data_IF_951924963820
#
_entry.id   IF_951924963820
#
_cell.length_a   1.000
_cell.length_b   1.000
_cell.length_c   1.000
_cell.angle_alpha   90.00
_cell.angle_beta   90.00
_cell.angle_gamma   90.00
#
_symmetry.space_group_name_H-M   'P 1'
#
loop_
_entity.id
_entity.type
_entity.pdbx_description
1 polymer ?
#
# COMPACT_ATOMS: atom_id res chain seq x y z
N UNK A 1 24.20 -8.05 8.56
CA UNK A 1 24.43 -7.26 7.79
C UNK A 1 24.39 -5.76 7.84
N UNK A 2 24.89 -5.13 7.36
CA UNK A 2 25.64 -3.64 7.37
C UNK A 2 23.60 -3.23 7.67
N UNK A 3 23.54 -1.89 8.22
CA UNK A 3 22.96 -0.83 8.20
C UNK A 3 23.90 0.37 7.64
N UNK A 4 22.25 1.20 6.96
CA UNK A 4 22.94 2.44 6.00
C UNK A 4 22.30 3.77 6.55
N UNK A 5 22.77 5.00 6.54
CA UNK A 5 22.28 6.00 6.82
C UNK A 5 22.07 6.66 5.48
N UNK A 6 21.27 7.48 5.14
CA UNK A 6 21.48 8.26 3.76
C UNK A 6 20.54 9.70 3.92
N UNK A 7 21.33 10.35 4.20
CA UNK A 7 20.71 11.84 4.47
C UNK A 7 21.01 12.86 3.22
N UNK A 8 19.73 13.62 2.75
CA UNK A 8 19.62 13.95 1.64
C UNK A 8 20.20 15.66 1.72
N UNK A 9 21.35 15.76 0.50
CA UNK A 9 22.41 17.18 0.70
C UNK A 9 21.30 17.75 -0.12
N UNK A 10 20.71 17.85 -1.03
CA UNK A 10 19.81 19.08 -1.89
C UNK A 10 18.58 18.27 -2.02
N UNK A 11 17.68 18.73 -2.24
CA UNK A 11 16.49 18.62 -3.21
C UNK A 11 16.65 18.79 -4.71
N UNK A 12 16.35 17.20 -5.57
CA UNK A 12 16.71 17.40 -7.05
C UNK A 12 16.03 17.88 -7.35
N UNK A 13 16.31 19.01 -8.92
CA UNK A 13 15.08 19.48 -9.61
C UNK A 13 14.43 18.69 -10.13
N UNK A 14 15.02 16.94 -10.45
CA UNK A 14 14.28 16.30 -11.65
C UNK A 14 13.74 14.99 -10.66
N UNK A 15 13.05 14.02 -10.65
CA UNK A 15 12.79 12.85 -10.03
C UNK A 15 13.84 11.71 -10.34
N UNK A 16 14.10 10.96 -9.25
CA UNK A 16 15.33 10.11 -8.85
C UNK A 16 14.77 8.63 -8.95
N UNK A 17 15.66 7.83 -9.77
CA UNK A 17 15.37 6.38 -9.41
C UNK A 17 16.10 5.75 -9.09
N UNK A 18 15.73 5.18 -7.48
CA UNK A 18 16.07 4.32 -6.50
C UNK A 18 15.84 2.71 -6.54
N UNK A 19 15.36 1.83 -8.00
CA UNK A 19 15.44 0.80 -7.63
C UNK A 19 16.43 -0.07 -7.18
N UNK A 20 17.48 0.41 -7.44
CA UNK A 20 18.93 -0.63 -6.94
C UNK A 20 19.34 -0.35 -5.83
N UNK A 21 18.82 0.40 -5.12
CA UNK A 21 19.17 0.81 -3.86
C UNK A 21 18.16 0.20 -2.20
N UNK A 22 18.12 -1.08 -2.62
CA UNK A 22 17.73 -2.41 -1.36
C UNK A 22 18.88 -2.88 -0.27
N UNK A 23 18.87 -2.98 0.96
CA UNK A 23 19.11 -3.52 1.53
C UNK A 23 20.13 -4.99 0.97
N UNK A 24 18.97 -5.45 0.59
CA UNK A 24 19.90 -7.06 -0.45
C UNK A 24 21.22 -6.43 -1.41
N UNK A 25 20.92 -5.50 -2.01
CA UNK A 25 21.83 -5.21 -3.12
C UNK A 25 22.98 -4.51 -2.43
N UNK A 26 22.80 -3.57 -1.15
CA UNK A 26 24.41 -3.18 0.02
C UNK A 26 24.84 -4.26 0.91
N UNK A 27 24.43 -4.88 1.02
CA UNK A 27 24.82 -5.78 2.34
C UNK A 27 25.99 -6.24 2.16
N UNK A 28 27.07 -6.06 0.97
CA UNK A 28 28.15 -6.57 1.08
C UNK A 28 28.98 -5.37 0.31
N UNK A 29 28.39 -4.22 0.40
CA UNK A 29 29.23 -2.85 -0.02
C UNK A 29 29.44 -2.30 0.48
N UNK A 30 30.96 -1.53 0.32
CA UNK A 30 31.61 -0.42 1.44
C UNK A 30 30.63 1.02 1.01
N UNK A 31 30.80 1.85 2.28
CA UNK A 31 30.06 3.24 2.18
C UNK A 31 31.04 3.81 0.57
N UNK A 32 31.76 4.12 0.32
CA UNK A 32 32.38 4.26 -0.95
C UNK A 32 31.55 3.48 -2.08
N UNK A 33 32.03 2.54 -2.38
CA UNK A 33 31.00 1.63 -3.05
C UNK A 33 29.95 2.02 -3.14
N UNK A 34 29.11 2.20 -2.28
CA UNK A 34 27.43 2.74 -2.11
C UNK A 34 27.44 4.19 -2.82
N UNK A 35 28.23 4.98 -2.35
CA UNK A 35 28.05 6.19 -2.79
C UNK A 35 28.55 6.53 -4.11
N UNK A 36 29.10 5.13 -5.33
CA UNK A 36 29.18 5.37 -6.64
C UNK A 36 27.93 4.74 -7.12
N UNK A 37 27.27 4.35 -6.62
CA UNK A 37 25.67 3.53 -6.80
C UNK A 37 25.08 4.48 -8.38
N UNK A 38 25.33 3.56 -9.05
CA UNK A 38 24.41 5.05 -10.52
C UNK A 38 23.25 4.96 -10.14
N UNK A 39 22.42 6.31 -10.11
CA UNK A 39 20.69 6.34 -10.07
C UNK A 39 20.25 6.92 -10.73
N UNK A 40 19.23 6.87 -11.48
CA UNK A 40 18.52 7.63 -12.49
C UNK A 40 17.89 8.88 -11.91
N UNK A 41 17.94 10.04 -12.55
CA UNK A 41 18.07 11.77 -12.80
C UNK A 41 17.64 11.92 -13.67
N UNK A 42 15.96 12.04 -14.03
CA UNK A 42 15.84 12.53 -15.45
C UNK A 42 16.20 11.71 -16.88
N UNK A 43 16.65 12.21 -17.51
CA UNK A 43 17.60 11.53 -18.20
C UNK A 43 19.18 10.97 -18.16
N UNK A 44 19.72 11.38 -17.45
CA UNK A 44 21.17 11.05 -16.42
C UNK A 44 21.93 9.73 -15.62
N UNK A 45 22.56 9.73 -15.47
CA UNK A 45 22.43 8.90 -14.21
C UNK A 45 23.45 9.75 -13.48
N UNK A 46 23.35 9.21 -12.05
CA UNK A 46 24.19 10.34 -11.09
C UNK A 46 24.74 9.16 -10.36
N UNK A 47 26.12 8.95 -9.24
CA UNK A 47 26.39 8.40 -8.36
C UNK A 47 25.62 9.23 -7.04
N UNK A 48 25.33 8.08 -6.36
CA UNK A 48 24.11 8.02 -4.86
C UNK A 48 25.01 9.24 -4.34
N UNK A 49 26.17 9.20 -3.90
CA UNK A 49 26.96 10.23 -3.52
C UNK A 49 26.37 11.78 -3.59
N UNK A 50 26.46 12.01 -4.64
CA UNK A 50 25.56 13.36 -5.61
C UNK A 50 24.57 13.77 -5.05
N UNK A 51 23.71 12.59 -4.31
CA UNK A 51 21.98 13.08 -3.50
C UNK A 51 22.17 13.01 -2.22
N UNK A 52 23.43 12.10 -1.89
CA UNK A 52 23.11 11.76 -0.25
C UNK A 52 24.57 11.36 0.10
N UNK A 53 24.12 11.88 1.43
CA UNK A 53 25.81 11.56 2.48
C UNK A 53 25.52 10.46 3.39
N UNK A 54 26.09 9.45 2.96
CA UNK A 54 26.53 8.01 3.10
C UNK A 54 26.91 7.75 4.34
N UNK A 55 26.41 7.36 5.33
CA UNK A 55 26.85 6.87 6.66
C UNK A 55 26.43 5.83 6.65
N UNK A 56 27.05 4.51 8.21
CA UNK A 56 26.91 3.50 8.76
C UNK A 56 25.61 3.87 9.21
N UNK A 57 24.36 3.13 8.98
CA UNK A 57 23.43 3.00 10.00
C UNK A 57 23.69 2.29 11.85
N UNK A 58 22.74 2.86 12.43
CA UNK A 58 22.29 2.25 13.97
C UNK A 58 21.74 1.16 13.99
N UNK A 59 21.05 0.39 12.81
CA UNK A 59 20.42 -0.71 13.01
C UNK A 59 20.71 -1.70 11.90
N UNK A 60 21.47 -2.95 12.16
CA UNK A 60 21.50 -3.61 11.76
C UNK A 60 20.54 -4.27 10.32
N UNK A 61 20.66 -4.41 9.14
CA UNK A 61 19.90 -4.47 7.74
C UNK A 61 18.42 -3.50 7.41
N UNK A 62 19.32 -2.32 8.01
CA UNK A 62 17.89 -1.27 8.01
C UNK A 62 18.68 -0.16 7.37
N UNK A 63 18.09 0.44 6.10
CA UNK A 63 18.43 1.26 5.29
C UNK A 63 17.42 2.71 5.55
N UNK A 64 18.63 3.71 6.43
CA UNK A 64 17.44 4.53 6.57
C UNK A 64 18.24 6.11 5.84
N UNK A 65 16.54 6.48 5.30
CA UNK A 65 16.65 7.87 4.92
C UNK A 65 15.80 9.28 5.31
N UNK A 66 17.10 10.21 5.29
CA UNK A 66 16.56 11.09 6.19
C UNK A 66 16.50 12.43 5.15
N UNK A 67 15.36 13.10 4.70
CA UNK A 67 15.24 14.47 3.72
C UNK A 67 13.55 14.47 3.28
N UNK A 68 13.50 15.51 2.13
CA UNK A 68 12.98 15.69 1.74
C UNK A 68 12.73 14.68 -0.01
N UNK A 69 11.85 13.52 0.00
CA UNK A 69 12.17 12.59 -0.83
C UNK A 69 11.18 11.99 -1.75
N UNK A 70 10.05 13.33 -1.87
CA UNK A 70 8.67 13.57 -2.84
C UNK A 70 9.20 12.89 -4.03
N UNK A 71 10.35 13.20 -4.70
CA UNK A 71 11.08 13.04 -6.06
C UNK A 71 11.73 12.03 -6.20
N UNK A 72 11.44 10.81 -5.21
CA UNK A 72 12.58 9.98 -5.38
C UNK A 72 11.53 8.20 -5.25
N UNK A 73 11.72 8.18 -6.25
CA UNK A 73 10.91 7.05 -6.76
C UNK A 73 11.36 5.66 -6.33
N UNK A 74 10.67 4.57 -6.55
CA UNK A 74 10.86 3.23 -6.67
C UNK A 74 11.68 2.75 -4.95
N UNK A 75 11.65 4.01 -4.43
CA UNK A 75 12.15 2.96 -3.09
C UNK A 75 11.86 2.11 -2.56
N UNK A 76 12.65 1.00 -2.12
CA UNK A 76 11.79 -0.53 -1.94
C UNK A 76 11.56 -1.53 -3.15
N UNK A 77 11.87 -0.91 -4.61
CA UNK A 77 11.31 -1.12 -5.29
C UNK A 77 11.68 -3.15 -5.29
N UNK A 78 10.55 -4.35 -5.54
CA UNK A 78 10.70 -5.82 -5.50
C UNK A 78 11.64 -5.94 -4.22
N UNK A 79 11.92 -5.18 -3.49
CA UNK A 79 12.59 -5.85 -1.71
C UNK A 79 12.01 -7.22 -1.62
N UNK A 80 13.06 -8.01 -1.06
CA UNK A 80 12.79 -9.05 -0.89
C UNK A 80 13.98 -9.70 0.11
N UNK A 81 13.62 -8.56 1.32
CA UNK A 81 14.38 -9.02 2.44
C UNK A 81 15.70 -7.66 3.37
N UNK A 82 14.91 -7.49 4.48
CA UNK A 82 15.51 -6.50 5.40
C UNK A 82 14.54 -5.20 5.39
N UNK A 83 15.26 -4.00 5.88
CA UNK A 83 13.97 -2.90 6.46
C UNK A 83 14.67 -1.47 5.68
N UNK A 84 13.83 -1.11 5.49
CA UNK A 84 13.77 0.63 4.71
C UNK A 84 12.88 1.28 5.77
N UNK A 85 13.67 2.31 6.33
CA UNK A 85 12.63 3.32 7.07
C UNK A 85 12.54 4.64 6.04
N UNK A 86 12.30 5.27 5.86
CA UNK A 86 11.90 7.02 5.04
C UNK A 86 11.35 7.86 6.32
N UNK A 87 12.18 8.54 6.68
CA UNK A 87 11.62 9.97 7.34
C UNK A 87 11.51 11.11 6.70
N UNK A 88 10.12 11.10 6.58
CA UNK A 88 9.52 12.09 5.38
C UNK A 88 8.72 11.52 4.17
N UNK A 89 8.53 11.98 3.33
CA UNK A 89 7.69 11.46 2.26
C UNK A 89 8.43 10.76 0.88
N UNK A 90 7.70 9.64 0.47
CA UNK A 90 8.27 9.16 -0.72
C UNK A 90 7.60 9.36 -2.25
N UNK A 91 8.47 9.14 -3.00
CA UNK A 91 7.75 9.25 -4.35
C UNK A 91 7.13 7.99 -4.91
N UNK A 92 6.95 8.12 -6.37
CA UNK A 92 5.83 6.97 -6.89
C UNK A 92 6.72 5.86 -6.41
N UNK A 93 5.74 4.61 -6.90
CA UNK A 93 5.77 3.68 -7.15
C UNK A 93 6.79 3.10 -5.59
N UNK A 94 6.89 3.66 -4.11
CA UNK A 94 7.24 3.01 -3.18
C UNK A 94 6.94 1.44 -3.23
N UNK A 95 7.54 0.78 -2.77
CA UNK A 95 7.55 -0.94 -2.21
C UNK A 95 6.48 -1.82 -3.38
N UNK A 96 6.75 -0.62 -4.71
CA UNK A 96 6.19 -1.51 -5.63
C UNK A 96 7.18 -2.95 -6.08
N UNK A 97 6.10 -4.52 -6.43
CA UNK A 97 6.21 -5.07 -6.77
C UNK A 97 7.13 -5.73 -5.81
N UNK A 98 7.22 -5.63 -4.54
CA UNK A 98 8.03 -6.15 -3.03
C UNK A 98 7.68 -7.79 -2.64
N UNK A 99 8.62 -8.25 -2.47
CA UNK A 99 8.30 -9.58 -1.54
C UNK A 99 8.40 -9.93 -0.67
N UNK A 100 9.55 -9.09 -0.22
CA UNK A 100 9.80 -9.54 1.25
C UNK A 100 10.65 -8.56 1.86
N UNK A 101 10.61 -8.59 2.99
CA UNK A 101 10.87 -7.22 4.36
C UNK A 101 10.12 -6.46 4.69
N UNK A 102 10.29 -5.54 4.86
CA UNK A 102 9.53 -4.23 5.64
C UNK A 102 9.86 -2.86 4.94
N UNK A 103 8.98 -1.99 4.79
CA UNK A 103 8.94 -0.64 4.14
C UNK A 103 8.48 0.22 5.54
N UNK A 104 8.77 0.97 6.07
CA UNK A 104 8.17 2.17 6.48
C UNK A 104 8.76 3.81 6.01
N UNK A 105 6.97 4.33 5.83
CA UNK A 105 7.41 5.82 5.53
C UNK A 105 6.81 6.71 6.52
N UNK A 106 7.24 7.71 7.15
CA UNK A 106 6.75 8.82 8.30
C UNK A 106 6.03 9.52 7.68
N UNK A 107 6.30 10.23 6.14
CA UNK A 107 5.23 10.80 5.57
C UNK A 107 3.91 10.25 4.55
N UNK A 108 3.76 11.08 3.46
CA UNK A 108 2.90 10.27 2.52
C UNK A 108 3.64 9.74 1.21
N UNK A 109 3.23 8.72 0.87
CA UNK A 109 3.75 8.11 -0.47
C UNK A 109 2.95 8.35 -1.95
N UNK A 110 3.51 7.92 -2.99
CA UNK A 110 3.07 9.07 -4.48
C UNK A 110 2.45 7.78 -4.94
N UNK A 111 1.84 8.18 -6.28
CA UNK A 111 1.14 7.31 -6.84
C UNK A 111 1.98 5.57 -7.11
N UNK A 112 1.02 4.92 -7.34
CA UNK A 112 1.42 3.36 -7.66
C UNK A 112 2.38 2.35 -6.10
N UNK A 113 2.13 3.34 -5.10
CA UNK A 113 2.71 2.86 -4.15
C UNK A 113 2.04 1.05 -3.42
N UNK A 114 2.76 -0.02 -3.22
CA UNK A 114 2.62 -1.22 -3.71
C UNK A 114 2.08 -1.55 -3.84
N UNK A 115 2.01 -1.03 -5.73
CA UNK A 115 1.66 -1.50 -6.89
C UNK A 115 2.06 -2.68 -6.99
N UNK A 116 1.38 -4.05 -7.46
CA UNK A 116 1.88 -5.48 -7.51
C UNK A 116 2.96 -6.12 -6.55
N UNK A 117 2.57 -5.70 -5.22
CA UNK A 117 3.78 -6.38 -3.82
C UNK A 117 3.04 -7.58 -3.86
N UNK A 118 3.71 -8.42 -3.50
CA UNK A 118 3.62 -10.08 -3.57
C UNK A 118 3.93 -10.57 -2.33
N UNK A 119 4.75 -9.81 -1.08
CA UNK A 119 4.76 -10.39 -0.04
C UNK A 119 5.88 -8.91 0.71
N UNK A 120 6.20 -9.10 2.40
CA UNK A 120 6.19 -8.33 3.24
C UNK A 120 5.39 -7.45 3.53
N UNK A 121 6.05 -6.21 4.56
CA UNK A 121 4.87 -5.70 5.07
C UNK A 121 5.46 -4.12 4.45
N UNK A 122 4.49 -2.98 3.70
CA UNK A 122 4.73 -1.96 3.83
C UNK A 122 3.94 -1.07 4.88
N UNK A 123 4.42 -0.10 5.33
CA UNK A 123 3.36 1.00 6.00
C UNK A 123 3.81 2.28 5.81
N UNK A 124 2.53 3.13 6.16
CA UNK A 124 2.47 4.55 5.08
C UNK A 124 1.85 5.42 6.74
N UNK A 125 2.69 6.34 7.11
CA UNK A 125 2.22 6.89 7.98
C UNK A 125 0.92 8.08 7.68
N UNK A 126 1.10 8.68 6.72
CA UNK A 126 0.42 9.68 5.75
C UNK A 126 -0.06 8.88 5.09
N UNK A 127 -0.65 9.82 3.52
CA UNK A 127 -1.79 9.58 2.53
C UNK A 127 -0.53 8.78 1.40
N UNK A 128 -1.43 8.19 0.18
CA UNK A 128 -1.08 7.06 -0.85
C UNK A 128 -1.89 8.03 -1.94
N UNK A 129 -0.70 8.06 -2.82
CA UNK A 129 -1.54 8.59 -4.04
C UNK A 129 -2.38 7.48 -4.88
N UNK A 130 -2.93 7.80 -6.18
CA UNK A 130 -3.61 7.03 -6.83
C UNK A 130 -3.06 5.59 -7.71
N UNK A 131 -3.86 4.82 -7.27
CA UNK A 131 -3.66 3.51 -7.31
C UNK A 131 -2.85 3.07 -6.85
N UNK A 132 -2.49 2.93 -5.68
CA UNK A 132 -2.19 2.24 -4.83
C UNK A 132 -2.21 0.72 -4.59
N UNK A 133 -1.69 -0.26 -3.69
CA UNK A 133 -1.81 -1.48 -4.32
C UNK A 133 -2.35 -2.15 -5.18
N UNK A 134 -2.18 -1.32 -6.49
CA UNK A 134 -2.84 -1.74 -8.12
C UNK A 134 -1.98 -2.51 -8.74
N UNK A 135 -2.22 -2.70 -10.12
CA UNK A 135 -1.94 -2.85 -11.32
C UNK A 135 -0.45 -2.01 -11.50
N UNK A 136 0.76 -2.56 -12.15
CA UNK A 136 1.59 -1.39 -12.79
C UNK A 136 0.18 -0.91 -14.28
N UNK A 137 0.95 -0.33 -14.86
CA UNK A 137 0.43 0.65 -16.26
C UNK A 137 0.70 -0.90 -17.47
N UNK A 138 -0.57 -1.01 -17.85
CA UNK A 138 -0.53 -2.50 -19.12
C UNK A 138 -0.25 -3.84 -18.49
N UNK A 139 -0.25 -3.88 -17.15
CA UNK A 139 -0.43 -5.75 -16.49
C UNK A 139 -1.77 -5.63 -16.22
N UNK A 140 -1.88 -7.15 -15.42
CA UNK A 140 -3.27 -7.46 -15.40
C UNK A 140 -3.46 -7.76 -13.78
N UNK A 141 -2.38 -8.16 -13.06
CA UNK A 141 -2.18 -8.29 -11.19
C UNK A 141 -1.73 -7.46 -10.64
N UNK A 142 -2.64 -6.86 -10.02
CA UNK A 142 -2.81 -5.62 -8.70
C UNK A 142 -1.32 -6.31 -7.73
N UNK A 143 -1.67 -6.20 -6.39
CA UNK A 143 -1.18 -6.51 -4.90
C UNK A 143 -1.48 -8.37 -5.29
N UNK A 144 -0.48 -9.09 -5.24
CA UNK A 144 -0.65 -10.25 -4.84
C UNK A 144 -0.39 -11.28 -3.84
N UNK A 145 0.30 -10.42 -2.58
CA UNK A 145 0.24 -10.68 -1.18
C UNK A 145 1.14 -9.72 -0.34
N UNK A 146 1.53 -10.13 1.22
CA UNK A 146 1.80 -9.06 2.01
C UNK A 146 0.67 -8.32 2.84
N UNK A 147 1.29 -7.53 3.13
CA UNK A 147 0.56 -6.50 4.23
C UNK A 147 0.57 -5.59 4.00
N UNK A 148 -0.01 -4.00 3.33
CA UNK A 148 -0.30 -3.22 3.43
C UNK A 148 -1.11 -1.90 4.29
N UNK A 149 -0.19 -1.16 4.88
CA UNK A 149 -1.36 -0.64 5.88
C UNK A 149 -1.13 1.25 5.58
N UNK A 150 -2.18 1.49 5.48
CA UNK A 150 -2.41 3.37 5.41
C UNK A 150 -2.82 3.89 6.55
N UNK A 151 -2.21 5.22 7.36
CA UNK A 151 -2.60 5.51 8.77
C UNK A 151 -3.22 6.86 8.09
N UNK A 152 -3.33 7.34 7.04
CA UNK A 152 -4.00 8.56 6.05
C UNK A 152 -4.73 8.29 5.41
N UNK A 153 -5.18 8.99 4.23
CA UNK A 153 -6.11 9.01 3.52
C UNK A 153 -5.24 7.77 1.66
N UNK A 154 -6.22 7.34 0.95
CA UNK A 154 -5.75 6.84 -0.17
C UNK A 154 -6.92 7.48 -1.58
N UNK A 155 -5.95 7.94 -2.42
CA UNK A 155 -6.26 7.90 -3.97
C UNK A 155 -7.25 7.21 -4.24
N UNK A 156 -7.60 7.75 -5.63
CA UNK A 156 -8.66 6.81 -6.28
C UNK A 156 -7.59 5.03 -7.21
N UNK A 157 -8.80 4.49 -6.97
CA UNK A 157 -8.38 3.30 -7.29
C UNK A 157 -7.22 2.02 -6.79
N UNK A 158 -7.75 2.52 -5.30
CA UNK A 158 -6.53 1.91 -4.24
C UNK A 158 -6.84 0.33 -4.56
N UNK A 159 -5.69 -0.81 -4.56
CA UNK A 159 -6.39 -2.14 -5.10
C UNK A 159 -6.92 -2.60 -5.81
N UNK A 160 -6.99 -1.84 -7.24
CA UNK A 160 -7.31 -2.01 -8.36
C UNK A 160 -6.51 -2.98 -9.03
N UNK A 161 -7.75 -4.33 -9.00
CA UNK A 161 -6.81 -5.63 -10.02
C UNK A 161 -6.13 -6.75 -8.67
N UNK A 162 -6.29 -6.11 -7.36
CA UNK A 162 -5.92 -7.01 -6.19
C UNK A 162 -6.11 -8.38 -6.43
N UNK A 163 -5.01 -9.63 -6.12
CA UNK A 163 -5.46 -10.40 -6.01
C UNK A 163 -5.26 -11.54 -5.14
N UNK A 164 -4.66 -10.58 -3.85
CA UNK A 164 -4.16 -11.80 -2.62
C UNK A 164 -3.68 -10.48 -1.43
N UNK A 165 -3.66 -10.98 -0.03
CA UNK A 165 -2.68 -10.17 0.69
C UNK A 165 -4.02 -8.97 1.41
N UNK A 166 -3.85 -8.11 2.14
CA UNK A 166 -4.32 -7.62 3.25
C UNK A 166 -3.86 -5.70 2.72
N UNK A 167 -4.56 -4.93 2.50
CA UNK A 167 -4.47 -3.87 2.92
C UNK A 167 -5.90 -2.91 3.11
N UNK A 168 -5.16 -2.03 3.75
CA UNK A 168 -5.61 -1.28 5.04
C UNK A 168 -5.56 0.31 5.17
N UNK A 169 -6.61 0.96 5.36
CA UNK A 169 -6.42 2.68 4.71
C UNK A 169 -7.43 2.92 6.22
N UNK A 170 -7.04 3.79 7.04
CA UNK A 170 -7.35 4.32 8.42
C UNK A 170 -8.02 5.10 8.28
N UNK A 171 -7.59 6.39 7.43
CA UNK A 171 -8.51 6.84 6.41
C UNK A 171 -9.67 6.78 5.68
N UNK A 172 -9.79 8.04 4.89
CA UNK A 172 -10.62 7.73 3.56
C UNK A 172 -10.00 7.15 2.55
N UNK A 173 -10.92 6.84 1.28
CA UNK A 173 -10.49 6.39 0.18
C UNK A 173 -11.43 6.65 -1.31
N UNK A 174 -10.42 7.11 -2.10
CA UNK A 174 -11.15 7.58 -3.57
C UNK A 174 -11.69 7.09 -3.99
N UNK A 175 -12.27 7.78 -5.56
CA UNK A 175 -13.23 6.91 -6.16
C UNK A 175 -12.66 5.33 -6.41
N UNK A 176 -13.18 4.38 -7.48
CA UNK A 176 -13.19 3.20 -7.87
C UNK A 176 -11.92 2.15 -6.66
N UNK A 177 -12.57 2.21 -5.49
CA UNK A 177 -11.61 1.73 -4.68
C UNK A 177 -11.91 -0.01 -5.06
N UNK A 178 -10.76 -1.00 -4.85
CA UNK A 178 -10.94 -2.16 -5.23
C UNK A 178 -11.59 -2.52 -6.61
N UNK A 179 -11.63 -1.69 -7.90
CA UNK A 179 -12.11 -2.04 -9.08
C UNK A 179 -11.12 -3.22 -9.62
N UNK A 180 -11.67 -4.03 -10.26
CA UNK A 180 -11.67 -5.12 -10.90
C UNK A 180 -10.58 -6.24 -10.32
N UNK A 181 -10.81 -6.12 -8.85
CA UNK A 181 -9.91 -6.86 -7.52
C UNK A 181 -10.86 -8.64 -7.99
N UNK A 182 -9.73 -9.46 -7.79
CA UNK A 182 -9.59 -10.46 -8.51
C UNK A 182 -9.62 -10.96 -6.89
N UNK A 183 -9.24 -10.98 -6.06
CA UNK A 183 -9.61 -11.83 -4.62
C UNK A 183 -8.65 -10.68 -3.54
N UNK A 184 -8.39 -11.01 -2.08
CA UNK A 184 -7.72 -10.62 -0.85
C UNK A 184 -9.20 -9.71 -0.27
N UNK A 185 -8.03 -9.10 0.68
CA UNK A 185 -9.18 -8.00 1.78
C UNK A 185 -8.56 -6.47 1.49
N UNK A 186 -9.37 -5.67 1.26
CA UNK A 186 -9.14 -4.06 1.30
C UNK A 186 -10.04 -3.85 2.83
N UNK A 187 -9.60 -2.86 3.45
CA UNK A 187 -10.70 -2.49 5.03
C UNK A 187 -10.40 -0.74 4.85
N UNK A 188 -11.38 0.10 4.69
CA UNK A 188 -11.05 1.43 5.12
C UNK A 188 -12.16 1.61 6.29
N UNK A 189 -11.21 2.43 7.13
CA UNK A 189 -11.44 3.58 8.30
C UNK A 189 -12.53 4.29 8.31
N UNK A 190 -12.31 5.33 7.60
CA UNK A 190 -13.13 6.12 6.68
C UNK A 190 -14.67 5.71 5.89
N UNK A 191 -14.59 6.86 4.38
CA UNK A 191 -15.33 6.78 3.44
C UNK A 191 -14.65 6.35 2.54
N UNK A 192 -15.59 5.54 1.62
CA UNK A 192 -14.92 5.58 -0.07
C UNK A 192 -15.58 6.43 -0.96
N UNK A 193 -14.73 6.39 -1.58
CA UNK A 193 -15.80 7.60 -3.46
C UNK A 193 -16.27 6.14 -4.09
N UNK A 194 -16.94 6.86 -4.68
CA UNK A 194 -18.11 6.23 -5.58
C UNK A 194 -17.59 4.88 -6.65
N UNK A 195 -18.53 3.90 -6.83
CA UNK A 195 -17.82 2.72 -7.57
C UNK A 195 -16.67 1.77 -6.92
N UNK A 196 -17.03 1.95 -5.41
CA UNK A 196 -16.51 0.73 -4.53
C UNK A 196 -16.59 -0.70 -5.23
N UNK A 197 -14.91 -1.48 -5.56
CA UNK A 197 -15.86 -2.87 -6.11
C UNK A 197 -16.59 -2.94 -7.61
N UNK A 198 -16.40 -1.72 -8.38
CA UNK A 198 -16.68 -1.92 -9.86
C UNK A 198 -15.92 -2.83 -10.51
N UNK A 199 -16.35 -4.22 -11.08
CA UNK A 199 -15.87 -5.43 -12.04
C UNK A 199 -15.20 -6.31 -10.99
N UNK A 200 -15.67 -6.12 -9.67
CA UNK A 200 -14.95 -6.97 -8.79
C UNK A 200 -15.23 -8.81 -8.89
N UNK A 201 -14.35 -9.43 -8.70
CA UNK A 201 -14.81 -10.96 -8.99
C UNK A 201 -15.12 -11.71 -7.51
N UNK A 202 -13.80 -11.05 -6.27
CA UNK A 202 -13.99 -12.28 -5.11
C UNK A 202 -12.97 -10.88 -4.31
N UNK A 203 -13.00 -11.53 -3.03
CA UNK A 203 -12.67 -11.04 -2.06
C UNK A 203 -13.15 -9.83 -1.15
N UNK A 204 -13.09 -9.61 -0.09
CA UNK A 204 -13.62 -8.50 0.77
C UNK A 204 -13.40 -6.97 0.74
N UNK A 205 -13.89 -6.50 0.86
CA UNK A 205 -14.13 -4.71 1.12
C UNK A 205 -14.72 -4.35 2.57
N UNK A 206 -14.06 -4.45 3.08
CA UNK A 206 -14.76 -3.74 4.99
C UNK A 206 -14.62 -2.45 4.81
N UNK A 207 -16.20 -1.60 5.34
CA UNK A 207 -15.95 -0.61 6.15
C UNK A 207 -16.39 -0.21 7.39
N UNK A 208 -15.25 0.60 8.27
CA UNK A 208 -15.45 0.15 9.41
C UNK A 208 -16.00 1.49 10.02
N UNK A 209 -16.15 2.67 9.47
CA UNK A 209 -16.68 3.92 9.95
C UNK A 209 -18.14 3.20 10.12
N UNK A 210 -18.68 3.66 11.45
CA UNK A 210 -19.89 3.39 12.21
C UNK A 210 -21.53 4.48 11.02
N UNK A 211 -22.23 4.09 10.77
CA UNK A 211 -23.37 4.85 10.48
C UNK A 211 -23.36 5.55 9.11
N UNK A 212 -22.27 4.78 8.34
CA UNK A 212 -22.04 4.94 6.59
C UNK A 212 -22.93 3.72 6.47
N UNK A 213 -24.22 3.73 6.15
CA UNK A 213 -25.32 2.55 5.10
C UNK A 213 -23.97 2.64 3.76
N UNK A 214 -23.69 1.57 3.21
CA UNK A 214 -22.87 1.65 1.96
C UNK A 214 -22.60 2.78 1.79
N UNK A 215 -21.54 3.63 1.11
CA UNK A 215 -21.12 4.83 0.69
C UNK A 215 -21.95 5.09 -0.51
N UNK A 216 -22.58 6.31 -0.59
CA UNK A 216 -23.83 6.42 -1.16
C UNK A 216 -24.15 6.10 -2.68
N UNK A 217 -22.59 5.76 -3.23
CA UNK A 217 -22.42 5.13 -4.33
C UNK A 217 -22.48 3.66 -4.93
N UNK A 218 -22.69 2.92 -3.55
CA UNK A 218 -23.10 1.41 -3.56
C UNK A 218 -24.73 1.26 -3.26
N UNK A 219 -25.27 2.21 -2.80
CA UNK A 219 -26.67 2.30 -2.59
C UNK A 219 -27.08 2.43 -4.31
N UNK A 220 -26.40 3.23 -5.06
CA UNK A 220 -26.73 2.71 -6.44
C UNK A 220 -25.65 2.30 -7.58
N UNK A 221 -25.25 1.25 -7.03
CA UNK A 221 -24.45 0.14 -7.57
C UNK A 221 -25.36 -1.03 -7.59
N UNK A 222 -26.19 -0.90 -9.07
CA UNK A 222 -27.27 -2.24 -9.28
C UNK A 222 -26.80 -3.20 -9.02
N UNK A 223 -25.36 -3.53 -9.20
CA UNK A 223 -24.93 -4.99 -9.39
C UNK A 223 -24.32 -5.60 -7.97
N UNK A 224 -24.36 -5.04 -6.89
CA UNK A 224 -24.28 -5.63 -5.50
C UNK A 224 -25.94 -5.42 -4.95
N UNK A 225 -26.00 -6.15 -4.25
CA UNK A 225 -27.47 -7.07 -3.59
C UNK A 225 -27.10 -7.68 -2.03
N UNK A 226 -27.79 -7.16 -1.44
CA UNK A 226 -27.90 -7.28 0.48
C UNK A 226 -27.71 -9.33 0.52
N UNK A 227 -26.80 -9.52 1.13
CA UNK A 227 -26.71 -10.70 1.75
C UNK A 227 -27.25 -10.81 2.80
N UNK A 228 -28.05 -11.42 3.01
CA UNK A 228 -29.09 -11.54 4.90
C UNK A 228 -28.45 -12.65 5.68
N UNK A 229 -27.47 -13.67 4.57
CA UNK A 229 -26.96 -14.87 5.35
C UNK A 229 -26.28 -14.63 6.40
N UNK A 230 -26.41 -15.13 8.00
CA UNK A 230 -25.37 -15.14 8.45
C UNK A 230 -24.17 -15.93 8.34
N UNK A 231 -22.75 -14.76 8.38
CA UNK A 231 -21.73 -15.47 8.58
C UNK A 231 -21.05 -15.23 9.98
N UNK A 232 -21.43 -15.77 10.75
CA UNK A 232 -20.60 -15.53 12.29
C UNK A 232 -18.89 -16.05 12.13
N UNK A 233 -18.53 -17.35 11.53
CA UNK A 233 -17.45 -17.38 11.73
C UNK A 233 -16.29 -16.63 10.92
N UNK A 234 -16.85 -16.51 9.88
CA UNK A 234 -16.21 -15.69 9.28
C UNK A 234 -15.73 -14.47 9.45
N UNK A 235 -16.47 -13.75 10.71
CA UNK A 235 -17.00 -12.24 10.48
C UNK A 235 -15.89 -12.29 11.95
N UNK A 236 -15.94 -13.29 12.51
CA UNK A 236 -14.96 -13.44 13.92
C UNK A 236 -13.61 -13.67 13.40
N UNK A 237 -12.74 -14.44 12.66
CA UNK A 237 -12.08 -14.14 11.91
C UNK A 237 -11.26 -13.09 11.25
N UNK A 238 -12.03 -12.73 10.28
CA UNK A 238 -11.34 -11.44 9.26
C UNK A 238 -11.65 -10.20 10.50
N UNK A 239 -12.42 -10.13 11.53
CA UNK A 239 -12.71 -8.91 12.22
C UNK A 239 -11.71 -8.64 13.38
N UNK A 240 -11.41 -10.28 13.93
CA UNK A 240 -9.98 -10.17 14.74
C UNK A 240 -8.60 -10.04 14.38
N UNK A 241 -8.78 -10.16 12.78
CA UNK A 241 -7.25 -10.18 11.97
C UNK A 241 -7.47 -8.78 11.76
N UNK A 242 -8.59 -7.80 11.71
CA UNK A 242 -8.28 -6.55 10.75
C UNK A 242 -8.11 -5.43 12.04
N UNK A 243 -8.17 -6.12 13.36
CA UNK A 243 -8.18 -5.41 14.81
C UNK A 243 -6.95 -5.40 15.25
N UNK A 244 -5.79 -5.78 14.77
CA UNK A 244 -4.47 -6.30 15.28
C UNK A 244 -3.92 -4.84 14.40
N UNK A 245 -4.84 -4.31 13.33
CA UNK A 245 -3.89 -3.10 12.88
C UNK A 245 -4.32 -1.90 13.84
N UNK A 246 -5.23 -2.23 15.00
CA UNK A 246 -5.77 -0.64 15.80
C UNK A 246 -6.57 0.09 15.07
N UNK A 247 -6.40 1.44 15.63
CA UNK A 247 -7.24 2.57 15.38
C UNK A 247 -8.81 2.21 14.78
N UNK A 248 -9.13 2.85 13.85
CA UNK A 248 -10.73 2.26 13.55
C UNK A 248 -10.98 0.74 13.26
N UNK A 249 -9.85 -0.20 13.09
CA UNK A 249 -10.44 -1.38 12.98
C UNK A 249 -9.80 -2.18 14.35
N UNK A 250 -10.36 -1.73 15.83
CA UNK A 250 -10.12 -2.27 16.76
C UNK A 250 -11.43 -2.72 17.24
N UNK A 251 -12.02 -2.17 17.17
CA UNK A 251 -13.68 -2.58 17.70
C UNK A 251 -14.34 -2.99 16.64
N UNK A 252 -14.10 -3.61 15.61
CA UNK A 252 -14.65 -4.74 14.65
C UNK A 252 -14.95 -6.02 15.30
N UNK A 253 -14.36 -6.95 15.99
CA UNK A 253 -14.67 -8.18 16.84
C UNK A 253 -16.11 -7.95 17.29
N UNK A 254 -16.43 -6.68 17.70
CA UNK A 254 -18.00 -6.52 18.66
C UNK A 254 -19.05 -5.49 17.33
N UNK A 255 -19.08 -5.84 16.34
CA UNK A 255 -19.99 -5.07 15.32
C UNK A 255 -20.60 -6.44 14.98
N UNK A 256 -21.86 -5.49 14.70
CA UNK A 256 -22.36 -6.32 13.58
C UNK A 256 -21.77 -5.80 11.86
N UNK A 257 -22.50 -6.40 11.26
CA UNK A 257 -21.85 -6.03 9.77
C UNK A 257 -23.41 -6.33 8.79
N UNK A 258 -23.78 -5.59 7.75
CA UNK A 258 -23.86 -5.55 6.33
C UNK A 258 -23.11 -6.31 5.75
N UNK A 259 -23.71 -7.38 5.03
CA UNK A 259 -23.05 -7.81 3.78
C UNK A 259 -23.56 -7.67 2.28
N UNK A 260 -22.73 -7.52 1.08
CA UNK A 260 -23.65 -7.01 0.02
C UNK A 260 -22.72 -8.03 -1.01
N UNK A 261 -23.08 -8.75 -2.07
CA UNK A 261 -22.80 -9.72 -2.73
C UNK A 261 -22.65 -8.92 -4.09
N UNK A 262 -21.71 -9.17 -4.81
CA UNK A 262 -21.32 -8.51 -6.14
C UNK A 262 -19.98 -8.83 -6.66
N UNK A 263 -19.49 -7.90 -7.40
CA UNK A 263 -20.32 -7.40 -8.77
C UNK A 263 -20.96 -8.54 -9.51
N UNK A 264 -22.02 -8.46 -9.45
CA UNK A 264 -22.75 -8.96 -10.61
C UNK A 264 -22.44 -9.17 -12.37
N UNK A 265 -22.02 -7.94 -12.44
CA UNK A 265 -21.04 -8.12 -13.85
C UNK A 265 -19.98 -9.08 -14.01
N UNK A 266 -19.24 -9.39 -12.84
CA UNK A 266 -18.15 -10.19 -13.04
C UNK A 266 -18.02 -11.34 -11.96
N UNK A 267 -18.92 -12.19 -12.12
CA UNK A 267 -19.22 -13.18 -11.15
C UNK A 267 -20.32 -13.28 -10.08
N UNK A 268 -20.34 -12.44 -9.64
CA UNK A 268 -21.34 -12.20 -8.03
C UNK A 268 -20.35 -12.23 -7.22
N UNK A 269 -19.16 -12.96 -6.78
CA UNK A 269 -18.59 -13.53 -5.59
C UNK A 269 -17.80 -12.41 -4.45
N UNK A 270 -17.45 -11.40 -4.77
CA UNK A 270 -17.14 -10.25 -4.27
C UNK A 270 -18.08 -10.35 -3.17
N UNK A 271 -17.71 -9.39 -1.93
CA UNK A 271 -18.73 -8.83 -0.89
C UNK A 271 -17.92 -7.52 -0.55
N UNK A 272 -18.94 -6.36 -0.39
CA UNK A 272 -18.83 -5.26 0.68
C UNK A 272 -19.46 -5.49 1.99
N UNK A 273 -18.73 -5.01 3.31
CA UNK A 273 -18.83 -5.18 4.19
C UNK A 273 -19.03 -4.23 4.69
N UNK A 274 -20.51 -3.70 5.62
CA UNK A 274 -20.41 -2.20 6.71
C UNK A 274 -20.81 -2.97 8.05
N UNK A 275 -20.13 -2.13 8.41
CA UNK A 275 -20.28 -2.32 9.93
C UNK A 275 -21.58 -1.49 10.51
N UNK A 276 -21.98 -1.84 11.73
CA UNK A 276 -22.89 -1.19 12.11
C UNK A 276 -22.55 -0.56 13.60
#
# INVERSE_FOLDING_TARGET
MSGWHFRLRQVPALRVDLRGVTPTALAELSAAQIGQLPVGHGNAMLPLAELFDVAKGTEEGTLRFEGVLERFDRIGWQMDGGRIHVEGHAGHYAGGCMRGGALQIDGSAGLLAACEMAGGSIEVKGDVGDFAASTLPGSMDGMRGGTFVVHGHAGERFGDRMRRGSALVHGDAGAFLGSRMVAGTIAVGGKAGAHAGYGMRRGSIVFAATGAALPAGIETALTFVPNRTATPVFWALLSRDLARHGGAFAALPRRRIERHLGDLSADGKGELIACL
#
